data_IF_186543801553
#
_entry.id   IF_186543801553
#
_cell.length_a   1.000
_cell.length_b   1.000
_cell.length_c   1.000
_cell.angle_alpha   90.00
_cell.angle_beta   90.00
_cell.angle_gamma   90.00
#
_symmetry.space_group_name_H-M   'P 1'
#
loop_
_entity.id
_entity.type
_entity.pdbx_description
1 polymer ?
#
# COMPACT_ATOMS: atom_id res chain seq x y z
N UNK A 1 -6.64 -3.04 -75.13
CA UNK A 1 -6.62 -3.55 -73.75
C UNK A 1 -5.62 -4.58 -72.74
N UNK A 2 -4.71 -4.16 -72.37
CA UNK A 2 -3.75 -4.80 -71.54
C UNK A 2 -4.19 -4.28 -69.95
N UNK A 3 -4.79 -5.18 -68.79
CA UNK A 3 -5.12 -4.83 -67.61
C UNK A 3 -3.72 -4.52 -66.61
N UNK A 4 -4.07 -3.90 -65.85
CA UNK A 4 -2.94 -3.43 -64.78
C UNK A 4 -3.12 -3.60 -63.27
N UNK A 5 -2.96 -4.76 -63.16
CA UNK A 5 -2.58 -5.64 -61.82
C UNK A 5 -1.81 -4.49 -61.31
N UNK A 6 -2.19 -4.45 -60.08
CA UNK A 6 -2.50 -3.44 -59.05
C UNK A 6 -1.71 -4.41 -57.75
N UNK A 7 -0.65 -4.54 -57.37
CA UNK A 7 -0.36 -4.94 -56.37
C UNK A 7 -0.62 -4.20 -55.52
N UNK A 8 -1.51 -4.70 -54.18
CA UNK A 8 -1.62 -4.00 -53.00
C UNK A 8 -0.45 -4.63 -52.15
N UNK A 9 0.92 -4.32 -51.91
CA UNK A 9 1.14 -4.44 -50.26
C UNK A 9 0.83 -4.69 -49.05
N UNK A 10 0.24 -5.39 -48.63
CA UNK A 10 -0.40 -5.37 -46.71
C UNK A 10 0.63 -5.79 -46.08
N UNK A 11 1.52 -3.98 -45.68
CA UNK A 11 2.34 -4.13 -44.58
C UNK A 11 1.59 -4.70 -43.00
N UNK A 12 2.15 -5.98 -42.79
CA UNK A 12 1.84 -6.00 -41.37
C UNK A 12 1.98 -5.26 -40.05
N UNK A 13 1.95 -4.36 -39.60
CA UNK A 13 2.23 -4.00 -38.83
C UNK A 13 2.49 -4.76 -37.34
N UNK A 14 3.22 -5.59 -37.17
CA UNK A 14 3.85 -6.61 -36.16
C UNK A 14 4.04 -5.34 -35.10
N UNK A 15 3.21 -4.92 -34.26
CA UNK A 15 3.51 -4.23 -32.79
C UNK A 15 4.35 -5.10 -31.84
N UNK A 16 5.40 -4.95 -31.96
CA UNK A 16 6.74 -5.43 -30.63
C UNK A 16 5.57 -4.73 -29.43
N UNK A 17 5.18 -5.92 -28.92
CA UNK A 17 5.36 -5.71 -27.49
C UNK A 17 6.45 -6.41 -26.97
N UNK A 18 7.55 -5.23 -26.44
CA UNK A 18 8.20 -5.88 -25.80
C UNK A 18 7.42 -6.68 -24.36
N UNK A 19 7.84 -8.05 -24.70
CA UNK A 19 7.47 -9.20 -23.47
C UNK A 19 8.33 -9.42 -22.48
N UNK A 20 8.26 -8.45 -21.51
CA UNK A 20 8.34 -8.02 -20.16
C UNK A 20 8.97 -9.56 -19.89
N UNK A 21 9.99 -9.55 -19.41
CA UNK A 21 10.87 -10.74 -19.20
C UNK A 21 10.33 -11.32 -18.00
N UNK A 22 10.15 -12.56 -17.82
CA UNK A 22 9.29 -13.36 -16.88
C UNK A 22 10.30 -13.55 -15.36
N UNK A 23 9.93 -13.25 -14.91
CA UNK A 23 10.60 -13.50 -13.23
C UNK A 23 11.03 -14.87 -13.71
N UNK A 24 12.39 -14.89 -12.60
CA UNK A 24 12.35 -16.16 -12.34
C UNK A 24 12.25 -17.25 -11.37
N UNK A 25 11.78 -16.25 -10.41
CA UNK A 25 10.33 -17.67 -9.44
C UNK A 25 9.34 -17.89 -9.87
N UNK A 26 8.56 -17.05 -11.06
CA UNK A 26 7.68 -17.30 -11.99
C UNK A 26 7.47 -18.57 -12.67
N UNK A 27 8.86 -18.89 -13.42
CA UNK A 27 9.27 -19.53 -14.38
C UNK A 27 9.54 -20.96 -13.40
N UNK A 28 9.65 -20.65 -12.49
CA UNK A 28 10.00 -21.89 -11.73
C UNK A 28 8.37 -22.96 -11.03
N UNK A 29 8.01 -21.15 -10.18
CA UNK A 29 6.46 -21.57 -9.51
C UNK A 29 5.26 -22.48 -10.79
N UNK A 30 5.71 -21.76 -12.50
CA UNK A 30 4.91 -22.83 -13.60
C UNK A 30 5.27 -23.60 -14.06
N UNK A 31 6.70 -24.06 -14.05
CA UNK A 31 7.66 -25.12 -15.17
C UNK A 31 8.28 -26.02 -14.27
N UNK A 32 8.55 -26.22 -13.35
CA UNK A 32 9.58 -26.68 -12.75
C UNK A 32 8.54 -27.68 -10.71
N UNK A 33 8.27 -29.13 -11.16
CA UNK A 33 7.69 -29.28 -10.30
C UNK A 33 8.31 -29.34 -9.20
N UNK A 34 9.25 -29.39 -8.86
CA UNK A 34 10.43 -29.50 -7.75
C UNK A 34 10.74 -28.74 -7.00
N UNK A 35 10.34 -27.34 -7.90
CA UNK A 35 10.27 -25.75 -7.08
C UNK A 35 9.34 -25.89 -5.81
N UNK A 36 9.87 -25.10 -4.88
CA UNK A 36 9.16 -25.18 -3.58
C UNK A 36 8.32 -24.08 -3.86
N UNK A 37 7.67 -23.47 -4.94
CA UNK A 37 6.95 -22.32 -5.43
C UNK A 37 5.95 -23.04 -6.54
N UNK A 38 6.63 -23.97 -6.61
CA UNK A 38 5.38 -24.43 -7.75
C UNK A 38 4.03 -25.19 -6.85
N UNK A 39 2.84 -24.98 -7.38
CA UNK A 39 1.69 -24.93 -6.74
C UNK A 39 0.76 -25.81 -7.90
N UNK A 40 0.51 -27.05 -7.14
CA UNK A 40 -0.27 -28.29 -8.05
C UNK A 40 -1.92 -27.75 -8.00
N UNK A 41 -2.10 -27.41 -9.07
CA UNK A 41 -3.37 -26.72 -9.33
C UNK A 41 -4.49 -28.18 -9.49
N UNK A 42 -3.96 -29.23 -10.03
CA UNK A 42 -4.68 -30.60 -9.82
C UNK A 42 -4.91 -31.03 -8.34
N UNK A 43 -4.11 -31.07 -7.76
CA UNK A 43 -4.56 -30.71 -6.56
C UNK A 43 -5.23 -30.20 -5.88
N UNK A 44 -5.96 -28.69 -6.26
CA UNK A 44 -6.90 -28.27 -5.44
C UNK A 44 -8.34 -28.83 -5.29
N UNK A 45 -9.16 -28.04 -4.42
CA UNK A 45 -10.39 -28.64 -4.57
C UNK A 45 -11.44 -28.14 -5.91
N UNK A 46 -12.00 -29.28 -6.50
CA UNK A 46 -12.88 -28.65 -7.87
C UNK A 46 -13.95 -27.55 -7.39
N UNK A 47 -14.61 -28.02 -6.03
CA UNK A 47 -15.50 -27.15 -5.53
C UNK A 47 -15.11 -26.29 -4.24
N UNK A 48 -14.65 -24.67 -4.39
CA UNK A 48 -14.01 -23.82 -4.21
C UNK A 48 -14.15 -22.87 -3.10
N UNK A 49 -15.93 -22.61 -2.74
CA UNK A 49 -16.63 -22.22 -2.13
C UNK A 49 -16.08 -22.36 -0.83
N UNK A 50 -15.30 -23.08 -0.16
CA UNK A 50 -15.17 -23.30 1.46
C UNK A 50 -13.81 -23.02 1.61
N UNK A 51 -13.05 -22.96 0.24
CA UNK A 51 -11.64 -22.58 0.89
C UNK A 51 -11.72 -21.25 1.09
N UNK A 52 -10.67 -20.74 1.80
CA UNK A 52 -10.59 -19.39 2.57
C UNK A 52 -10.12 -18.73 1.64
N UNK A 53 -10.36 -17.15 1.52
CA UNK A 53 -10.05 -16.00 0.79
C UNK A 53 -8.71 -15.64 1.63
N UNK A 54 -7.52 -15.21 0.89
CA UNK A 54 -6.01 -15.32 1.36
C UNK A 54 -6.03 -13.61 1.18
N UNK A 55 -4.87 -13.21 1.62
CA UNK A 55 -4.68 -11.99 1.88
C UNK A 55 -3.66 -11.80 2.56
N UNK A 56 -2.83 -11.24 1.82
CA UNK A 56 -1.10 -10.64 2.17
C UNK A 56 -0.57 -9.04 2.03
N UNK A 57 0.32 -8.41 2.87
CA UNK A 57 0.54 -7.31 2.68
C UNK A 57 2.01 -7.68 3.34
N UNK A 58 2.85 -5.86 3.41
CA UNK A 58 4.21 -6.19 3.58
C UNK A 58 4.24 -6.41 5.34
N UNK A 59 3.11 -6.02 6.11
CA UNK A 59 3.51 -6.49 7.33
C UNK A 59 2.54 -6.69 8.05
N UNK A 60 1.98 -5.70 9.38
CA UNK A 60 0.78 -5.84 9.65
C UNK A 60 -0.35 -5.16 9.60
N UNK A 61 -0.03 -4.17 8.62
CA UNK A 61 -0.47 -2.90 7.89
C UNK A 61 -1.67 -3.14 7.38
N UNK A 62 -1.58 -4.14 6.45
CA UNK A 62 -3.06 -5.07 5.87
C UNK A 62 -3.86 -5.74 6.66
N UNK A 63 -4.06 -5.68 7.94
CA UNK A 63 -5.14 -5.96 8.85
C UNK A 63 -6.24 -5.06 9.09
N UNK A 64 -5.64 -3.52 8.23
CA UNK A 64 -6.93 -2.56 8.35
C UNK A 64 -7.55 -3.18 7.40
N UNK A 65 -6.87 -3.50 5.88
CA UNK A 65 -7.41 -3.99 4.87
C UNK A 65 -8.48 -5.24 5.21
N UNK A 66 -8.24 -6.25 6.33
CA UNK A 66 -8.93 -7.37 6.79
C UNK A 66 -10.23 -6.65 7.70
N UNK A 67 -9.88 -6.13 8.28
CA UNK A 67 -10.78 -5.22 9.87
C UNK A 67 -11.81 -4.80 8.16
N UNK A 68 -11.49 -3.99 7.16
CA UNK A 68 -12.47 -3.20 6.54
C UNK A 68 -13.49 -4.20 6.27
N UNK A 69 -12.90 -5.79 5.73
CA UNK A 69 -13.30 -6.76 4.75
C UNK A 69 -14.64 -7.52 5.48
N UNK A 70 -14.25 -8.29 7.10
CA UNK A 70 -14.75 -8.33 7.80
C UNK A 70 -15.83 -7.72 8.17
N UNK A 71 -15.67 -6.08 8.80
CA UNK A 71 -16.28 -5.06 8.72
C UNK A 71 -17.42 -4.96 8.05
N UNK A 72 -17.56 -4.93 6.66
CA UNK A 72 -18.65 -4.43 6.05
C UNK A 72 -19.64 -5.55 5.97
N UNK A 73 -19.91 -6.81 6.81
CA UNK A 73 -20.36 -8.14 7.08
C UNK A 73 -21.05 -8.65 5.59
N UNK A 74 -20.85 -7.95 4.44
CA UNK A 74 -21.02 -8.74 3.26
C UNK A 74 -20.00 -9.99 3.13
N UNK A 75 -19.49 -10.24 3.75
CA UNK A 75 -18.77 -11.37 3.95
C UNK A 75 -18.61 -12.57 4.60
N UNK A 76 -19.38 -12.58 5.43
CA UNK A 76 -19.83 -13.02 7.13
C UNK A 76 -20.18 -14.39 6.50
N UNK A 77 -19.27 -15.45 7.16
CA UNK A 77 -19.22 -17.26 7.01
C UNK A 77 -17.87 -16.95 6.18
N UNK A 78 -17.36 -16.19 5.78
CA UNK A 78 -16.04 -16.22 4.90
C UNK A 78 -14.51 -16.57 6.05
N UNK A 79 -13.82 -17.77 5.52
CA UNK A 79 -12.19 -17.81 5.84
C UNK A 79 -11.76 -17.28 5.64
N UNK A 80 -10.24 -16.75 6.54
CA UNK A 80 -9.33 -16.24 6.29
C UNK A 80 -7.96 -16.55 6.20
N UNK A 81 -7.13 -15.97 5.38
CA UNK A 81 -5.61 -16.69 5.63
C UNK A 81 -5.04 -15.44 5.40
N UNK A 82 -4.28 -14.92 6.52
CA UNK A 82 -3.09 -13.35 6.07
C UNK A 82 -2.07 -13.99 6.26
N UNK A 83 -1.09 -13.23 5.33
CA UNK A 83 0.36 -13.32 5.56
C UNK A 83 0.53 -11.86 5.49
N UNK A 84 1.35 -11.39 6.52
CA UNK A 84 2.65 -10.09 6.54
C UNK A 84 3.75 -10.37 6.24
N UNK A 85 4.54 -9.52 5.42
CA UNK A 85 6.02 -9.64 4.89
C UNK A 85 6.74 -9.00 5.73
N UNK A 86 6.54 -9.42 6.78
CA UNK A 86 7.25 -8.29 8.16
C UNK A 86 8.98 -8.49 7.91
N UNK A 87 9.72 -9.48 7.53
CA UNK A 87 11.57 -9.32 7.45
C UNK A 87 11.65 -8.66 6.21
N UNK A 88 10.63 -8.80 5.07
CA UNK A 88 11.30 -7.50 4.17
C UNK A 88 10.34 -6.32 3.80
N UNK A 89 9.86 -6.00 4.67
CA UNK A 89 8.82 -4.38 5.21
C UNK A 89 9.74 -3.52 5.63
N UNK A 90 9.99 -2.07 4.81
CA UNK A 90 8.83 -1.60 4.25
C UNK A 90 9.31 -2.07 2.40
N UNK A 91 8.19 -2.16 1.68
CA UNK A 91 7.86 -2.31 0.42
C UNK A 91 8.30 -1.00 -0.65
N UNK A 92 8.06 -0.15 -0.18
CA UNK A 92 7.83 1.36 -0.85
C UNK A 92 9.28 1.43 -0.55
N UNK A 93 10.44 1.25 -0.30
CA UNK A 93 11.69 1.82 -0.63
C UNK A 93 12.13 1.31 -1.52
N UNK A 94 11.97 -0.29 -2.06
CA UNK A 94 12.62 -1.58 -3.05
C UNK A 94 12.74 -0.28 -4.34
N UNK A 95 11.91 0.59 -5.02
CA UNK A 95 11.87 1.35 -6.05
C UNK A 95 13.04 2.35 -5.64
N UNK A 96 13.08 2.99 -4.84
CA UNK A 96 14.45 4.24 -4.68
C UNK A 96 15.65 3.70 -4.96
N UNK A 97 15.90 2.05 -4.26
CA UNK A 97 16.97 1.39 -3.78
C UNK A 97 17.35 0.47 -5.31
N UNK A 98 16.61 0.72 -6.63
CA UNK A 98 16.72 0.42 -7.68
C UNK A 98 16.43 -1.40 -7.45
N UNK A 99 15.71 -1.30 -6.68
CA UNK A 99 15.62 -3.09 -6.67
C UNK A 99 13.93 -3.44 -7.08
N UNK A 100 13.34 -3.29 -7.54
CA UNK A 100 11.74 -2.97 -8.97
C UNK A 100 11.91 -4.68 -8.26
N UNK A 101 12.61 -5.67 -9.58
CA UNK A 101 12.25 -6.75 -9.96
C UNK A 101 12.28 -7.57 -8.95
N UNK A 102 13.02 -7.09 -7.83
CA UNK A 102 13.39 -8.37 -6.34
C UNK A 102 12.13 -8.10 -5.41
N UNK A 103 11.64 -6.70 -5.49
CA UNK A 103 10.27 -6.69 -4.90
C UNK A 103 8.83 -6.86 -5.26
N UNK A 104 9.04 -6.85 -6.94
CA UNK A 104 8.29 -8.13 -7.68
C UNK A 104 8.34 -9.41 -7.64
N UNK A 105 9.69 -10.33 -6.91
CA UNK A 105 9.78 -11.11 -7.16
C UNK A 105 8.96 -11.53 -5.09
N UNK A 106 9.45 -10.58 -4.33
CA UNK A 106 8.99 -10.93 -2.87
C UNK A 106 7.51 -11.32 -3.18
N UNK A 107 6.90 -9.80 -3.87
CA UNK A 107 5.56 -10.18 -4.29
C UNK A 107 5.08 -11.30 -4.59
N UNK A 108 5.42 -11.60 -5.35
CA UNK A 108 4.93 -13.58 -6.29
C UNK A 108 5.42 -14.54 -5.20
N UNK A 109 6.39 -14.46 -4.23
CA UNK A 109 6.44 -15.51 -3.22
C UNK A 109 5.56 -15.38 -1.99
N UNK A 110 5.15 -14.58 -2.02
CA UNK A 110 3.84 -14.19 -0.77
C UNK A 110 2.73 -14.87 -1.38
N UNK A 111 2.37 -14.44 -2.87
CA UNK A 111 1.12 -15.16 -3.29
C UNK A 111 1.37 -16.35 -3.24
N UNK A 112 2.72 -16.81 -3.98
CA UNK A 112 2.61 -18.64 -3.59
C UNK A 112 2.69 -19.15 -2.18
N UNK A 113 2.74 -18.70 -1.16
CA UNK A 113 2.74 -19.33 -0.03
C UNK A 113 1.10 -19.15 0.13
N UNK A 114 0.38 -17.86 -0.67
CA UNK A 114 -1.07 -18.10 0.10
C UNK A 114 -1.76 -19.56 -1.00
N UNK A 115 -1.31 -19.54 -2.19
CA UNK A 115 -1.83 -20.59 -3.31
C UNK A 115 -1.51 -21.97 -2.65
N UNK A 116 -0.17 -21.78 -1.92
CA UNK A 116 0.19 -23.13 -1.53
C UNK A 116 -0.68 -23.61 -0.13
N UNK A 117 -1.67 -22.62 0.33
CA UNK A 117 -2.42 -22.92 1.80
C UNK A 117 -3.83 -22.89 1.00
N UNK A 118 -3.95 -23.48 -0.30
CA UNK A 118 -5.27 -23.74 -1.11
C UNK A 118 -6.27 -22.40 -1.11
N UNK A 119 -6.40 -21.49 -1.15
CA UNK A 119 -7.48 -20.35 -1.40
C UNK A 119 -8.21 -20.20 -2.52
N UNK A 120 -9.48 -19.63 -2.22
CA UNK A 120 -10.20 -19.09 -3.56
C UNK A 120 -10.13 -17.83 -4.34
N UNK A 121 -9.56 -16.73 -3.96
CA UNK A 121 -8.93 -15.73 -4.16
C UNK A 121 -8.14 -15.31 -2.80
N UNK A 122 -7.21 -14.19 -3.89
CA UNK A 122 -6.10 -13.94 -3.28
C UNK A 122 -6.41 -12.34 -3.48
N UNK A 123 -6.34 -11.45 -1.95
CA UNK A 123 -6.33 -10.01 -1.86
C UNK A 123 -4.80 -9.59 -1.82
N UNK A 124 -4.61 -8.68 -2.77
CA UNK A 124 -3.27 -8.11 -2.31
C UNK A 124 -3.70 -6.77 -1.59
N UNK A 125 -3.63 -6.59 -0.27
CA UNK A 125 -3.74 -5.48 0.78
C UNK A 125 -2.80 -4.70 0.39
N UNK A 126 -1.85 -4.69 0.44
CA UNK A 126 -0.79 -3.65 0.21
C UNK A 126 -0.74 -2.77 -1.03
N UNK A 127 -0.82 -1.49 -0.92
CA UNK A 127 -1.06 -0.51 -1.92
C UNK A 127 0.27 -0.78 -3.10
N UNK A 128 1.39 -0.50 -2.35
CA UNK A 128 2.52 -0.68 -3.05
C UNK A 128 2.82 -2.21 -3.62
N UNK A 129 2.56 -3.24 -3.41
CA UNK A 129 2.31 -4.77 -3.89
C UNK A 129 1.00 -4.73 -4.85
N UNK A 130 0.29 -3.92 -4.83
CA UNK A 130 -0.85 -4.12 -5.43
C UNK A 130 -0.33 -3.09 -6.68
N UNK A 131 0.53 -2.03 -6.81
CA UNK A 131 1.19 -1.20 -7.49
C UNK A 131 2.38 -1.76 -8.61
N UNK A 132 3.44 -3.12 -7.69
CA UNK A 132 4.34 -3.46 -8.82
C UNK A 132 3.31 -5.20 -8.90
N UNK A 133 3.36 -5.47 -8.35
CA UNK A 133 3.25 -7.14 -8.41
C UNK A 133 1.66 -7.60 -9.25
N UNK A 134 0.43 -7.07 -8.37
CA UNK A 134 -1.02 -7.13 -8.65
C UNK A 134 -1.20 -7.81 -10.72
N UNK A 135 -0.16 -7.10 -11.37
CA UNK A 135 -0.33 -7.69 -12.59
C UNK A 135 0.40 -9.40 -13.17
N UNK A 136 1.72 -8.82 -12.53
CA UNK A 136 2.37 -10.05 -12.34
C UNK A 136 1.42 -11.45 -11.87
N UNK A 137 0.84 -11.30 -10.75
CA UNK A 137 -0.25 -12.50 -10.18
C UNK A 137 -1.46 -12.88 -10.98
N UNK A 138 -1.60 -12.15 -11.53
CA UNK A 138 -2.53 -11.90 -12.96
C UNK A 138 -2.36 -13.14 -13.86
N UNK A 139 -1.18 -12.51 -14.86
CA UNK A 139 -0.59 -13.15 -15.77
C UNK A 139 -0.47 -14.59 -15.20
N UNK A 140 0.14 -14.30 -14.01
CA UNK A 140 0.77 -16.13 -13.11
C UNK A 140 -0.55 -17.44 -13.19
N UNK A 141 -1.87 -16.47 -12.62
CA UNK A 141 -2.79 -17.15 -12.14
C UNK A 141 -3.54 -17.25 -13.69
N UNK A 142 -3.80 -16.54 -14.69
CA UNK A 142 -4.12 -16.84 -16.04
C UNK A 142 -3.10 -17.88 -16.66
N UNK A 143 -2.13 -17.94 -16.72
CA UNK A 143 -1.04 -19.27 -17.09
C UNK A 143 -1.40 -20.53 -16.69
N UNK A 144 -1.16 -20.50 -15.66
CA UNK A 144 -1.82 -22.16 -14.79
C UNK A 144 -3.03 -22.42 -14.63
N UNK A 145 -4.02 -21.46 -15.18
CA UNK A 145 -5.28 -22.03 -15.30
C UNK A 145 -5.67 -22.61 -13.98
N UNK A 146 -5.41 -21.91 -12.94
CA UNK A 146 -6.37 -21.81 -11.86
C UNK A 146 -7.66 -21.90 -11.78
N UNK A 147 -7.90 -20.76 -12.36
CA UNK A 147 -9.51 -20.11 -11.98
C UNK A 147 -9.59 -19.31 -11.01
N UNK A 148 -8.39 -19.21 -10.26
CA UNK A 148 -8.45 -18.51 -9.15
C UNK A 148 -8.43 -16.65 -9.37
N UNK A 149 -8.82 -15.57 -8.92
CA UNK A 149 -8.42 -14.69 -9.49
C UNK A 149 -8.11 -13.40 -8.02
N UNK A 150 -6.77 -12.62 -8.56
CA UNK A 150 -6.65 -11.80 -7.69
C UNK A 150 -6.91 -10.37 -7.67
N UNK A 151 -7.35 -9.21 -6.65
CA UNK A 151 -7.60 -8.23 -6.37
C UNK A 151 -6.92 -7.21 -5.53
N UNK A 152 -6.74 -6.26 -5.44
CA UNK A 152 -5.76 -5.28 -5.02
C UNK A 152 -6.24 -3.95 -4.88
N UNK A 153 -6.03 -3.00 -3.85
CA UNK A 153 -6.55 -2.29 -3.61
C UNK A 153 -6.73 -0.84 -4.33
N UNK A 154 -5.79 -1.06 -5.07
CA UNK A 154 -5.57 0.82 -5.94
C UNK A 154 -6.59 0.43 -6.78
N UNK A 155 -7.16 -0.59 -7.81
CA UNK A 155 -8.34 -0.65 -8.48
C UNK A 155 -9.68 -0.30 -7.75
N UNK A 156 -9.94 -0.84 -6.35
CA UNK A 156 -11.18 -0.26 -5.46
C UNK A 156 -11.22 1.37 -5.15
N UNK A 157 -10.06 1.52 -4.74
CA UNK A 157 -9.74 2.95 -4.31
C UNK A 157 -10.13 4.11 -5.37
N UNK A 158 -9.55 3.96 -6.32
CA UNK A 158 -10.15 4.38 -7.57
C UNK A 158 -11.58 4.49 -8.21
N UNK A 159 -12.29 3.24 -8.33
CA UNK A 159 -13.11 2.63 -8.67
C UNK A 159 -14.30 3.54 -7.64
N UNK A 160 -14.29 3.88 -6.26
CA UNK A 160 -15.02 4.40 -5.57
C UNK A 160 -15.21 5.59 -5.64
N UNK A 161 -13.93 6.30 -6.09
CA UNK A 161 -13.94 7.77 -5.95
C UNK A 161 -14.73 8.24 -7.36
N UNK A 162 -14.29 7.49 -8.69
CA UNK A 162 -15.15 7.86 -9.57
C UNK A 162 -16.80 7.64 -9.51
N UNK A 163 -17.19 6.89 -8.59
CA UNK A 163 -18.64 6.33 -8.53
C UNK A 163 -19.20 7.53 -7.87
N UNK A 164 -18.43 8.46 -6.84
CA UNK A 164 -18.78 10.04 -6.04
C UNK A 164 -19.01 11.21 -6.64
N UNK A 165 -18.55 10.97 -8.13
CA UNK A 165 -18.94 12.59 -9.23
C UNK A 165 -19.40 11.97 -10.55
N UNK A 166 -19.91 12.77 -11.20
CA UNK A 166 -20.68 12.55 -12.26
C UNK A 166 -19.89 12.63 -13.60
N UNK A 167 -19.96 12.11 -14.94
CA UNK A 167 -19.25 11.90 -15.74
C UNK A 167 -18.64 13.49 -16.13
N UNK A 168 -19.24 14.29 -16.42
CA UNK A 168 -19.24 15.85 -16.97
C UNK A 168 -18.72 16.73 -15.99
N UNK A 169 -18.44 16.38 -14.47
CA UNK A 169 -18.41 17.50 -13.79
C UNK A 169 -16.14 17.31 -13.49
N UNK A 170 -15.60 18.39 -13.44
CA UNK A 170 -14.37 18.51 -13.27
C UNK A 170 -14.11 18.01 -11.59
N UNK A 171 -12.90 17.22 -11.46
CA UNK A 171 -12.36 16.85 -10.06
C UNK A 171 -11.34 17.16 -9.91
N UNK A 172 -10.67 17.08 -8.72
CA UNK A 172 -9.47 17.20 -7.95
C UNK A 172 -9.35 16.38 -6.71
N UNK A 173 -8.43 15.33 -7.23
CA UNK A 173 -7.90 14.25 -6.07
C UNK A 173 -6.62 14.49 -5.91
N UNK A 174 -6.39 13.98 -4.23
CA UNK A 174 -5.37 14.36 -3.69
C UNK A 174 -4.96 12.34 -3.58
N UNK A 175 -3.73 12.13 -3.98
CA UNK A 175 -3.30 10.50 -3.46
C UNK A 175 -2.41 11.00 -2.62
N UNK A 176 -2.23 10.58 -1.52
CA UNK A 176 -1.31 10.38 -0.41
C UNK A 176 -0.78 8.95 -0.55
N UNK A 177 0.49 8.63 -0.63
CA UNK A 177 0.67 7.19 -0.88
C UNK A 177 2.69 6.61 -0.65
N UNK A 178 2.76 5.74 -0.31
CA UNK A 178 4.08 5.43 0.14
C UNK A 178 5.11 5.94 -1.21
N UNK A 179 6.51 6.24 -1.06
CA UNK A 179 6.99 7.15 -2.23
C UNK A 179 7.06 6.15 -3.27
N UNK A 180 7.37 4.69 -2.93
CA UNK A 180 7.33 3.95 -4.29
C UNK A 180 6.04 3.48 -4.83
N UNK A 181 4.60 3.78 -4.13
CA UNK A 181 3.54 3.76 -4.69
C UNK A 181 3.23 4.93 -5.75
N UNK A 182 3.69 5.84 -5.26
CA UNK A 182 3.29 7.17 -6.04
C UNK A 182 4.47 7.05 -7.41
N UNK A 183 5.80 6.66 -6.97
CA UNK A 183 6.70 6.61 -8.51
C UNK A 183 6.21 5.08 -9.37
N UNK A 184 5.59 4.69 -9.03
CA UNK A 184 5.04 3.16 -9.47
C UNK A 184 3.84 4.06 -10.82
N UNK A 185 3.45 5.10 -10.21
CA UNK A 185 1.81 5.18 -11.20
C UNK A 185 1.05 4.67 -11.23
N UNK A 186 0.94 3.91 -10.29
CA UNK A 186 -0.16 2.93 -10.14
C UNK A 186 -1.29 3.39 -9.86
N UNK A 187 -1.66 4.59 -9.29
CA UNK A 187 -2.86 5.01 -8.76
C UNK A 187 -3.32 6.41 -10.01
N UNK A 188 -2.05 6.95 -10.67
CA UNK A 188 -2.49 7.98 -11.63
C UNK A 188 -3.03 6.80 -12.94
N UNK A 189 -2.16 6.01 -13.40
CA UNK A 189 -2.51 5.32 -14.44
C UNK A 189 -3.85 4.58 -14.15
N UNK A 190 -4.08 3.98 -13.45
CA UNK A 190 -5.58 3.73 -12.52
C UNK A 190 -7.11 4.51 -12.78
N UNK A 191 -6.38 5.71 -12.18
CA UNK A 191 -7.76 6.82 -12.97
C UNK A 191 -7.33 7.38 -14.27
N UNK A 192 -6.68 7.53 -14.84
CA UNK A 192 -7.01 7.59 -16.27
C UNK A 192 -7.38 6.53 -17.08
N UNK A 193 -6.84 5.03 -16.97
CA UNK A 193 -8.02 4.28 -17.13
C UNK A 193 -9.04 4.16 -17.38
N UNK A 194 -9.78 3.94 -15.95
CA UNK A 194 -11.01 3.59 -15.64
C UNK A 194 -11.80 5.08 -15.76
N UNK A 195 -11.27 6.28 -15.70
CA UNK A 195 -12.04 7.28 -15.88
C UNK A 195 -12.25 7.32 -17.88
N UNK A 196 -11.61 6.87 -18.84
CA UNK A 196 -11.68 6.94 -19.92
C UNK A 196 -12.58 5.30 -20.39
N UNK A 197 -12.37 3.95 -19.65
CA UNK A 197 -13.31 2.94 -19.95
C UNK A 197 -15.05 4.05 -18.97
N UNK A 198 -14.86 4.64 -18.60
CA UNK A 198 -16.53 5.10 -18.56
C UNK A 198 -17.00 6.10 -18.76
N UNK A 199 -16.10 6.75 -20.23
CA UNK A 199 -16.48 8.00 -20.51
C UNK A 199 -16.22 8.84 -19.69
N UNK A 200 -15.77 9.30 -18.74
CA UNK A 200 -15.78 10.70 -18.46
C UNK A 200 -15.04 11.43 -18.82
N UNK A 201 -15.74 12.70 -18.94
CA UNK A 201 -15.34 14.07 -19.96
C UNK A 201 -14.94 14.93 -18.89
N UNK A 202 -15.22 15.15 -17.93
CA UNK A 202 -14.60 16.52 -16.80
C UNK A 202 -12.86 16.33 -16.80
N UNK A 203 -12.50 17.61 -16.49
CA UNK A 203 -11.13 18.01 -16.14
C UNK A 203 -11.21 17.20 -14.81
N UNK A 204 -10.06 15.96 -14.91
CA UNK A 204 -9.28 15.62 -13.88
C UNK A 204 -8.14 15.45 -13.57
N UNK A 205 -7.90 16.13 -12.85
CA UNK A 205 -6.56 16.81 -11.74
C UNK A 205 -6.07 15.82 -10.75
N UNK A 206 -4.80 15.35 -10.65
CA UNK A 206 -4.96 14.38 -10.04
C UNK A 206 -3.16 14.89 -9.06
N UNK A 207 -3.59 14.94 -8.00
CA UNK A 207 -1.89 16.04 -7.28
C UNK A 207 -1.77 14.49 -6.47
N UNK A 208 -0.18 13.96 -6.46
CA UNK A 208 0.15 12.87 -5.94
C UNK A 208 1.32 13.29 -4.73
N UNK A 209 1.50 12.45 -3.98
CA UNK A 209 2.47 12.93 -2.48
C UNK A 209 2.54 11.19 -2.09
N UNK A 210 4.32 11.47 -2.24
CA UNK A 210 4.94 10.46 -1.76
C UNK A 210 5.60 10.86 -0.57
N UNK A 211 4.70 10.19 1.04
CA UNK A 211 4.54 10.61 1.99
C UNK A 211 5.72 9.71 2.75
N UNK A 212 6.86 10.09 2.35
CA UNK A 212 7.99 9.30 2.69
C UNK A 212 8.03 8.89 4.78
N UNK A 213 8.49 7.92 4.96
CA UNK A 213 8.83 8.09 6.52
C UNK A 213 7.21 8.15 7.39
N UNK A 214 6.40 8.24 6.68
CA UNK A 214 4.56 8.41 7.33
C UNK A 214 4.61 7.02 7.74
N UNK A 215 4.44 5.65 7.01
CA UNK A 215 4.18 4.25 7.24
C UNK A 215 5.16 4.10 8.44
N UNK A 216 6.15 4.39 8.51
CA UNK A 216 6.96 4.16 9.47
C UNK A 216 7.24 4.32 10.70
N UNK A 217 6.56 5.87 10.47
CA UNK A 217 5.99 6.48 12.01
C UNK A 217 4.97 6.33 12.45
N UNK A 218 3.86 5.68 11.74
CA UNK A 218 2.96 5.30 12.01
C UNK A 218 3.02 3.45 12.82
N UNK A 219 4.27 2.78 12.30
CA UNK A 219 4.92 1.37 13.09
C UNK A 219 5.67 1.60 14.11
N UNK A 220 5.72 3.03 14.79
CA UNK A 220 6.64 3.04 15.60
C UNK A 220 8.46 2.97 15.40
N UNK A 221 8.63 2.67 14.24
CA UNK A 221 10.02 2.81 13.68
C UNK A 221 11.17 3.81 14.70
N UNK A 222 11.93 3.20 14.91
CA UNK A 222 12.94 4.22 16.09
C UNK A 222 13.35 5.34 15.16
N UNK A 223 13.42 5.14 13.97
CA UNK A 223 14.77 5.80 12.82
C UNK A 223 13.68 6.83 12.50
N UNK A 224 12.32 7.05 12.66
CA UNK A 224 11.54 7.64 12.29
C UNK A 224 10.58 8.51 13.72
N UNK A 225 10.32 7.85 14.26
CA UNK A 225 9.93 8.44 15.87
C UNK A 225 10.53 7.56 16.73
N UNK A 226 10.85 8.08 17.71
CA UNK A 226 10.99 7.42 18.97
C UNK A 226 10.36 8.25 20.81
N UNK A 227 9.18 8.36 21.12
CA UNK A 227 8.44 9.00 22.14
C UNK A 227 9.34 9.00 23.20
N UNK A 228 10.58 8.02 23.25
CA UNK A 228 11.14 7.96 24.86
C UNK A 228 12.33 8.96 24.79
N UNK A 229 12.53 10.16 23.43
CA UNK A 229 13.82 11.02 23.09
C UNK A 229 12.97 12.58 23.43
N UNK A 230 13.45 13.79 23.50
CA UNK A 230 12.72 14.58 23.62
C UNK A 230 14.15 15.73 22.98
N UNK A 231 15.19 15.30 22.50
CA UNK A 231 16.07 16.25 21.88
C UNK A 231 16.32 15.72 20.14
N UNK A 232 16.26 16.38 19.36
CA UNK A 232 17.21 15.81 18.36
C UNK A 232 18.02 15.02 18.00
N UNK A 233 18.21 13.79 17.06
CA UNK A 233 18.95 12.77 17.34
C UNK A 233 19.45 12.63 15.85
N UNK A 234 20.79 12.35 15.91
CA UNK A 234 21.74 11.94 14.34
C UNK A 234 20.66 10.47 13.60
N UNK A 235 20.34 9.65 14.59
CA UNK A 235 19.58 8.06 13.99
C UNK A 235 18.30 8.78 13.11
N UNK A 236 17.55 10.20 12.99
CA UNK A 236 16.58 10.17 12.58
C UNK A 236 16.79 10.24 10.99
N UNK A 237 15.69 9.78 10.24
CA UNK A 237 15.38 9.52 8.88
C UNK A 237 14.52 10.09 8.46
N UNK A 238 13.81 10.95 8.51
CA UNK A 238 12.68 11.35 8.33
C UNK A 238 12.58 12.88 7.57
N UNK A 239 11.31 13.35 7.28
CA UNK A 239 11.64 15.24 6.74
C UNK A 239 11.96 15.87 7.88
N UNK A 240 13.30 16.61 7.38
CA UNK A 240 13.36 17.57 7.98
C UNK A 240 13.85 19.08 7.56
N UNK A 241 14.29 20.07 7.73
CA UNK A 241 14.04 21.43 7.35
C UNK A 241 15.55 21.28 5.87
N UNK A 242 16.47 20.34 6.01
CA UNK A 242 17.43 20.37 5.05
C UNK A 242 17.59 18.94 4.22
N UNK A 243 16.65 18.15 4.61
CA UNK A 243 15.96 17.02 3.60
C UNK A 243 16.17 17.20 2.08
N UNK A 244 17.02 16.53 1.10
CA UNK A 244 16.95 16.87 -0.60
C UNK A 244 15.79 16.88 -0.50
N UNK A 245 15.08 15.93 -0.45
CA UNK A 245 13.71 15.03 -1.46
C UNK A 245 12.39 15.54 -0.43
N UNK A 246 12.56 15.37 0.67
CA UNK A 246 11.89 16.05 1.56
C UNK A 246 11.54 16.99 2.82
N UNK A 247 11.94 17.88 2.20
CA UNK A 247 12.13 19.09 3.17
C UNK A 247 11.14 19.70 3.91
N UNK A 248 11.30 20.30 5.29
CA UNK A 248 10.27 20.81 6.02
C UNK A 248 10.61 22.12 5.71
N UNK A 249 9.26 23.11 4.53
CA UNK A 249 9.37 23.87 4.35
C UNK A 249 9.27 25.39 5.41
N UNK A 250 10.01 26.15 6.13
CA UNK A 250 9.96 27.10 6.96
C UNK A 250 8.97 27.97 6.77
N UNK A 251 8.40 28.64 5.51
CA UNK A 251 7.37 29.56 5.36
C UNK A 251 6.11 28.64 5.17
N UNK A 252 6.00 27.27 5.62
CA UNK A 252 4.83 26.44 5.69
C UNK A 252 4.22 26.30 7.35
N UNK A 253 5.12 26.81 8.40
CA UNK A 253 5.08 26.46 9.45
C UNK A 253 4.29 26.55 10.33
N UNK A 254 3.58 27.62 9.78
CA UNK A 254 1.77 27.86 10.28
C UNK A 254 0.70 26.85 9.95
N UNK A 255 0.93 27.02 8.79
CA UNK A 255 0.06 25.82 7.85
C UNK A 255 0.42 24.59 8.30
N UNK A 256 1.86 23.75 8.67
CA UNK A 256 1.54 22.71 9.03
C UNK A 256 0.83 22.56 10.63
N UNK A 257 1.12 23.43 11.40
CA UNK A 257 0.52 23.50 12.75
C UNK A 257 0.97 22.29 13.55
N UNK A 258 2.01 21.81 13.22
CA UNK A 258 2.46 20.80 14.19
C UNK A 258 2.62 20.54 15.31
N UNK A 259 2.35 19.55 16.25
CA UNK A 259 2.10 19.24 17.04
C UNK A 259 3.17 19.33 18.41
N UNK A 260 3.91 20.27 18.89
CA UNK A 260 5.36 20.32 19.62
C UNK A 260 4.92 19.67 21.40
N UNK A 261 3.35 19.18 21.37
CA UNK A 261 3.32 18.71 22.91
C UNK A 261 4.16 17.08 23.18
N UNK A 262 4.38 17.20 24.26
CA UNK A 262 5.00 16.24 24.85
C UNK A 262 6.51 14.79 23.97
N UNK A 263 6.65 15.72 23.24
CA UNK A 263 7.99 15.30 22.39
C UNK A 263 7.92 14.63 21.30
N UNK A 264 6.14 15.32 20.58
CA UNK A 264 5.87 14.75 19.19
C UNK A 264 7.06 15.74 18.21
N UNK A 265 7.19 16.21 18.56
CA UNK A 265 8.38 17.44 17.78
C UNK A 265 9.60 17.36 18.34
N UNK A 266 10.90 17.20 17.89
CA UNK A 266 12.10 17.37 18.59
C UNK A 266 12.71 18.37 17.76
N UNK A 267 13.52 19.70 18.48
CA UNK A 267 13.67 20.65 17.95
C UNK A 267 15.25 20.98 18.44
N UNK A 268 15.79 22.21 17.35
CA UNK A 268 16.71 23.27 18.47
C UNK A 268 16.55 24.46 17.81
N UNK A 269 16.89 25.65 18.75
CA UNK A 269 16.57 26.24 18.30
C UNK A 269 15.21 27.74 19.22
N UNK A 270 14.14 28.08 18.33
CA UNK A 270 12.83 28.46 18.40
C UNK A 270 11.69 27.70 17.84
N UNK A 271 10.39 27.69 18.05
CA UNK A 271 9.79 26.93 17.42
C UNK A 271 9.34 27.88 16.10
N UNK A 272 9.39 28.89 16.34
CA UNK A 272 9.23 30.21 15.13
C UNK A 272 10.30 30.10 14.01
N UNK A 273 11.87 30.25 15.11
CA UNK A 273 13.10 30.10 14.00
C UNK A 273 13.73 28.78 14.50
N UNK A 274 13.75 27.29 13.64
CA UNK A 274 13.97 26.12 14.38
C UNK A 274 15.30 25.99 13.57
N UNK A 275 16.48 25.95 13.57
CA UNK A 275 17.92 25.58 13.42
C UNK A 275 17.57 23.71 13.09
N UNK A 276 16.85 23.09 13.86
CA UNK A 276 16.83 21.56 13.32
C UNK A 276 14.94 21.24 14.11
N UNK A 277 14.52 20.40 13.14
CA UNK A 277 13.22 19.90 13.21
C UNK A 277 13.06 18.34 12.98
N UNK A 278 12.17 17.80 13.73
CA UNK A 278 12.54 16.33 13.29
C UNK A 278 11.27 15.90 14.05
N UNK A 279 9.86 15.04 13.37
CA UNK A 279 8.59 14.57 13.32
C UNK A 279 9.02 13.63 14.25
N UNK A 280 8.27 13.92 15.54
CA UNK A 280 8.74 12.41 16.61
C UNK A 280 7.02 12.05 17.29
N UNK A 281 6.36 12.27 16.07
CA UNK A 281 4.84 11.63 16.12
C UNK A 281 4.01 11.46 14.60
N UNK A 282 3.54 10.34 14.60
CA UNK A 282 2.68 9.54 13.31
C UNK A 282 1.81 11.39 12.89
N UNK A 283 1.09 11.69 13.70
CA UNK A 283 0.05 12.69 13.17
C UNK A 283 0.93 13.93 12.88
N UNK A 284 2.75 14.36 13.53
CA UNK A 284 2.91 15.71 12.72
C UNK A 284 3.53 14.91 11.02
N UNK A 285 3.48 14.06 10.98
CA UNK A 285 3.91 13.00 9.59
C UNK A 285 2.59 13.79 8.39
N UNK A 286 1.36 13.06 9.10
CA UNK A 286 0.20 13.30 8.62
C UNK A 286 -0.05 14.89 8.42
N UNK A 287 0.49 15.66 9.03
CA UNK A 287 0.13 16.65 8.48
C UNK A 287 0.94 17.32 8.02
N UNK A 288 2.12 17.37 8.20
CA UNK A 288 3.44 17.56 7.13
C UNK A 288 3.01 17.22 5.44
N UNK A 289 2.34 16.12 5.12
CA UNK A 289 2.49 15.09 4.17
C UNK A 289 1.23 16.09 3.22
N UNK A 290 0.05 16.00 3.66
CA UNK A 290 -1.06 16.63 3.46
C UNK A 290 -0.80 18.13 3.19
N UNK A 291 -0.23 18.81 4.34
CA UNK A 291 -0.50 20.64 3.92
C UNK A 291 0.74 20.32 2.61
N UNK A 292 1.14 19.83 2.49
CA UNK A 292 2.73 19.54 1.38
C UNK A 292 2.22 19.36 0.12
N UNK A 293 0.86 18.36 -0.24
CA UNK A 293 0.51 18.18 -1.40
C UNK A 293 -0.75 19.51 -1.23
N UNK A 294 -1.76 20.08 -0.69
CA UNK A 294 -2.38 20.80 -0.88
C UNK A 294 -1.95 22.10 -1.02
N UNK A 295 -0.36 22.05 -0.82
CA UNK A 295 0.56 23.39 -1.14
C UNK A 295 1.28 22.81 -2.97
N UNK A 296 1.27 21.71 -2.96
CA UNK A 296 1.73 21.33 -4.19
C UNK A 296 0.57 21.51 -5.24
N UNK A 297 -0.90 21.02 -4.40
CA UNK A 297 -1.95 21.19 -5.72
C UNK A 297 -2.00 23.04 -5.93
N UNK A 298 -2.46 23.93 -4.71
CA UNK A 298 -2.55 25.16 -4.95
C UNK A 298 -1.26 26.03 -5.72
N UNK A 299 0.16 25.20 -6.12
CA UNK A 299 0.86 25.95 -7.09
C UNK A 299 0.57 25.34 -8.60
N UNK A 300 -0.24 24.39 -8.36
CA UNK A 300 -0.63 23.76 -10.08
C UNK A 300 -1.14 25.05 -10.92
N UNK A 301 -0.92 24.79 -12.59
CA UNK A 301 -1.80 25.81 -13.64
C UNK A 301 -3.22 25.76 -13.34
N UNK A 302 -3.76 26.65 -12.91
CA UNK A 302 -5.75 26.63 -12.54
C UNK A 302 -5.90 25.67 -11.69
N UNK A 303 -5.68 25.61 -10.53
CA UNK A 303 -5.98 24.44 -9.40
C UNK A 303 -7.12 24.50 -9.63
N UNK A 304 -7.88 23.33 -9.92
CA UNK A 304 -9.38 22.85 -9.07
C UNK A 304 -9.09 22.56 -7.51
N UNK A 305 -10.61 22.94 -6.84
CA UNK A 305 -10.90 23.00 -5.79
C UNK A 305 -10.10 21.18 -4.96
N UNK A 306 -9.87 20.62 -4.16
CA UNK A 306 -9.25 19.52 -3.65
C UNK A 306 -10.91 18.76 -3.16
N UNK A 307 -11.55 17.87 -3.92
CA UNK A 307 -12.68 17.58 -3.76
C UNK A 307 -12.39 15.56 -3.17
N UNK A 308 -11.43 14.85 -3.60
CA UNK A 308 -11.34 13.31 -2.85
C UNK A 308 -9.80 13.64 -2.37
N UNK A 309 -9.52 13.16 -1.06
CA UNK A 309 -8.05 12.12 -0.42
C UNK A 309 -8.23 10.96 -0.57
N UNK A 310 -7.31 10.34 -1.63
CA UNK A 310 -7.15 8.81 -1.27
C UNK A 310 -5.88 8.24 -0.31
N UNK A 311 -6.55 7.75 0.57
CA UNK A 311 -5.24 7.13 1.37
C UNK A 311 -4.74 5.87 0.69
N UNK A 312 -3.98 5.89 -0.29
CA UNK A 312 -2.92 4.99 -0.77
C UNK A 312 -2.05 4.16 0.07
N UNK A 313 -2.26 3.52 1.26
CA UNK A 313 -1.59 3.17 2.19
C UNK A 313 -2.71 2.54 3.58
N UNK A 314 -1.86 1.09 3.75
CA UNK A 314 -2.89 0.40 4.76
C UNK A 314 -2.43 1.07 6.12
N UNK A 315 -1.37 2.40 6.33
CA UNK A 315 -1.12 2.76 7.76
C UNK A 315 -1.82 4.01 7.69
N UNK A 316 -2.68 4.81 6.69
CA UNK A 316 -2.64 6.23 6.54
C UNK A 316 -4.34 6.34 7.20
N UNK A 317 -5.24 5.28 7.03
CA UNK A 317 -6.36 5.42 8.29
C UNK A 317 -6.22 5.50 9.62
N UNK A 318 -5.10 5.16 10.02
CA UNK A 318 -5.39 5.34 11.54
C UNK A 318 -4.67 6.92 12.08
N UNK A 319 -4.45 7.59 10.72
CA UNK A 319 -4.26 9.05 11.53
C UNK A 319 -5.76 9.69 10.64
N UNK A 320 -7.05 8.96 10.39
CA UNK A 320 -8.22 10.08 9.66
C UNK A 320 -8.56 11.01 10.02
N UNK A 321 -8.41 10.96 11.68
CA UNK A 321 -8.64 12.42 12.36
C UNK A 321 -8.43 13.30 12.33
N UNK A 322 -6.81 13.05 11.98
CA UNK A 322 -5.76 14.15 12.18
C UNK A 322 -5.52 14.72 11.06
N UNK A 323 -5.86 14.22 9.71
CA UNK A 323 -6.07 14.47 7.94
C UNK A 323 -7.65 15.45 8.11
N UNK A 324 -8.60 14.89 8.92
CA UNK A 324 -9.52 15.60 8.85
C UNK A 324 -9.62 16.86 9.28
N UNK A 325 -9.11 17.17 10.43
CA UNK A 325 -8.61 18.73 11.26
C UNK A 325 -7.67 19.17 10.62
N UNK A 326 -6.76 18.79 9.71
CA UNK A 326 -5.83 19.61 9.18
C UNK A 326 -6.53 20.14 7.58
N UNK A 327 -7.23 19.59 7.09
CA UNK A 327 -8.00 20.12 6.22
C UNK A 327 -8.63 21.28 6.52
N UNK A 328 -9.68 21.11 7.52
CA UNK A 328 -10.31 21.84 8.13
C UNK A 328 -9.25 22.76 8.59
N UNK A 329 -8.48 22.98 9.39
CA UNK A 329 -7.25 23.75 9.88
C UNK A 329 -7.01 25.03 8.40
N UNK A 330 -6.70 24.11 7.20
CA UNK A 330 -6.28 24.62 6.30
C UNK A 330 -7.07 25.24 5.24
N UNK A 331 -8.49 25.49 5.78
CA UNK A 331 -9.31 26.35 4.96
C UNK A 331 -9.35 27.34 5.39
N UNK A 332 -9.40 27.69 6.74
CA UNK A 332 -9.66 28.61 7.53
C UNK A 332 -8.42 29.28 8.12
N UNK A 333 -6.90 28.78 7.51
CA UNK A 333 -5.72 29.33 7.81
C UNK A 333 -5.54 30.74 7.40
N UNK A 334 -5.16 31.70 8.17
CA UNK A 334 -5.22 32.78 7.71
C UNK A 334 -3.37 33.17 7.56
N UNK A 335 -3.29 34.08 6.54
CA UNK A 335 -2.03 34.86 6.77
C UNK A 335 -2.27 36.38 6.03
N UNK A 336 -1.70 37.27 6.36
CA UNK A 336 -1.92 38.53 6.33
C UNK A 336 -3.10 38.87 6.07
N UNK A 337 -4.23 38.11 6.54
CA UNK A 337 -5.45 38.55 6.10
C UNK A 337 -5.83 38.26 4.53
N UNK A 338 -5.18 37.36 4.58
CA UNK A 338 -5.22 36.37 3.37
C UNK A 338 -5.75 34.58 3.55
N UNK A 339 -6.20 34.10 2.84
CA UNK A 339 -6.82 32.85 3.07
C UNK A 339 -6.42 31.75 2.24
N UNK A 340 -5.08 31.35 2.21
CA UNK A 340 -4.44 30.84 1.39
C UNK A 340 -5.14 30.23 0.31
N UNK A 341 -5.63 28.48 0.93
CA UNK A 341 -5.89 27.66 0.94
C UNK A 341 -7.52 27.07 0.84
N UNK A 342 -8.32 28.35 1.14
CA UNK A 342 -9.64 28.31 1.20
C UNK A 342 -10.47 28.01 0.22
N UNK A 343 -9.98 28.29 -1.29
CA UNK A 343 -10.62 28.27 -2.55
C UNK A 343 -9.97 27.00 -3.07
N UNK A 344 -9.16 26.35 -2.58
CA UNK A 344 -8.14 25.44 -3.24
C UNK A 344 -8.56 23.98 -2.46
N UNK A 345 -9.33 23.99 -1.27
CA UNK A 345 -9.82 22.52 -0.79
C UNK A 345 -11.31 23.05 -0.48
N UNK A 346 -12.08 22.16 -1.28
CA UNK A 346 -13.40 22.16 -1.68
C UNK A 346 -14.48 22.13 0.26
N UNK A 347 -15.35 22.70 0.44
CA UNK A 347 -16.02 22.69 1.77
C UNK A 347 -16.13 21.65 2.48
N UNK A 348 -16.33 20.76 1.32
CA UNK A 348 -16.35 19.24 2.19
C UNK A 348 -15.14 18.43 0.73
N UNK A 349 -14.02 17.66 1.67
CA UNK A 349 -13.23 16.83 0.72
C UNK A 349 -14.11 15.09 1.30
N UNK A 350 -13.93 14.48 0.27
CA UNK A 350 -14.14 13.49 0.95
C UNK A 350 -13.20 12.60 1.46
N UNK A 351 -12.71 11.83 2.09
CA UNK A 351 -11.48 11.07 2.21
C UNK A 351 -11.61 9.51 1.74
N UNK A 352 -11.26 8.92 0.72
CA UNK A 352 -11.43 7.69 0.19
C UNK A 352 -10.30 6.51 1.46
N UNK A 353 -10.75 5.77 1.39
CA UNK A 353 -9.84 4.47 2.17
C UNK A 353 -10.29 3.60 1.15
N UNK A 354 -8.68 3.08 0.81
CA UNK A 354 -9.06 1.54 -0.41
C UNK A 354 -9.83 0.55 0.16
N UNK A 355 -9.66 0.43 1.68
CA UNK A 355 -9.99 -1.00 2.43
C UNK A 355 -11.37 -1.45 2.31
N UNK A 356 -12.12 -0.44 2.26
CA UNK A 356 -13.40 -0.55 2.63
C UNK A 356 -14.45 -0.90 0.89
N UNK A 357 -13.73 -0.18 0.14
CA UNK A 357 -13.83 -0.40 -1.49
C UNK A 357 -13.91 -1.95 -1.42
N UNK A 358 -12.03 -2.31 -1.42
CA UNK A 358 -11.70 -3.72 -1.60
C UNK A 358 -12.73 -5.05 -1.33
N UNK A 359 -13.48 -4.42 -0.05
CA UNK A 359 -13.93 -5.58 0.33
C UNK A 359 -15.31 -5.49 -0.58
N UNK A 360 -15.95 -4.45 -0.99
CA UNK A 360 -17.01 -4.56 -1.79
C UNK A 360 -16.97 -4.94 -3.16
N UNK A 361 -15.65 -4.56 -3.90
CA UNK A 361 -15.16 -5.65 -5.15
C UNK A 361 -14.90 -7.16 -4.43
N UNK A 362 -14.44 -7.59 -3.63
CA UNK A 362 -14.01 -8.90 -3.31
C UNK A 362 -15.37 -9.70 -3.31
N UNK A 363 -16.93 -8.71 -2.42
CA UNK A 363 -17.96 -9.15 -2.61
C UNK A 363 -18.26 -9.65 -3.98
N UNK A 364 -18.11 -8.44 -4.55
CA UNK A 364 -18.72 -8.63 -5.92
C UNK A 364 -18.10 -9.64 -6.93
N UNK A 365 -17.30 -9.65 -6.85
CA UNK A 365 -16.10 -10.83 -7.40
C UNK A 365 -16.62 -12.22 -7.11
N UNK A 366 -16.73 -12.39 -5.69
CA UNK A 366 -17.18 -13.86 -5.63
C UNK A 366 -18.38 -14.21 -5.73
N UNK A 367 -19.11 -13.38 -5.98
CA UNK A 367 -20.83 -13.42 -6.13
C UNK A 367 -20.75 -13.56 -7.81
N UNK A 368 -19.93 -13.07 -8.55
CA UNK A 368 -19.91 -13.54 -9.49
C UNK A 368 -19.62 -14.83 -10.57
N UNK A 369 -18.88 -15.07 -9.49
CA UNK A 369 -18.15 -16.27 -9.77
C UNK A 369 -19.02 -17.81 -9.12
N UNK A 370 -19.39 -17.46 -8.20
CA UNK A 370 -20.48 -18.01 -7.53
C UNK A 370 -19.63 -18.97 -6.52
N UNK A 371 -18.36 -18.15 -5.41
CA UNK A 371 -17.73 -18.81 -4.49
C UNK A 371 -18.10 -18.01 -3.64
N UNK A 372 -18.89 -17.11 -2.76
CA UNK A 372 -19.31 -16.86 -1.34
C UNK A 372 -19.70 -18.30 -0.65
N UNK A 373 -19.15 -18.18 0.68
CA UNK A 373 -19.51 -19.33 1.46
C UNK A 373 -21.13 -19.01 1.93
N UNK A 374 -21.85 -19.97 2.02
CA UNK A 374 -23.06 -20.24 2.44
C UNK A 374 -23.10 -21.01 3.73
N UNK A 375 -22.67 -20.69 4.64
CA UNK A 375 -22.83 -20.91 6.20
C UNK A 375 -23.12 -19.96 7.22
N UNK A 376 -24.08 -20.62 7.80
CA UNK A 376 -24.49 -20.25 9.63
C UNK A 376 -23.45 -20.37 10.28
N UNK A 377 -22.04 -19.99 10.45
CA UNK A 377 -20.68 -19.86 11.35
C UNK A 377 -20.01 -18.16 11.53
N UNK A 378 -19.71 -18.37 12.66
CA UNK A 378 -18.60 -17.14 12.43
C UNK A 378 -17.37 -17.63 11.60
N UNK A 379 -16.51 -16.30 11.06
CA UNK A 379 -15.43 -16.71 10.34
C UNK A 379 -14.03 -17.14 11.38
N UNK A 380 -13.04 -17.90 10.82
CA UNK A 380 -12.56 -18.18 10.97
C UNK A 380 -10.89 -17.49 10.57
N UNK A 381 -9.75 -17.72 11.36
CA UNK A 381 -8.95 -16.82 10.66
C UNK A 381 -7.26 -17.38 10.89
N UNK A 382 -6.39 -17.97 9.71
CA UNK A 382 -4.86 -18.30 10.01
C UNK A 382 -4.34 -17.02 9.39
N UNK A 383 -2.90 -16.77 10.48
CA UNK A 383 -2.29 -15.46 10.54
C UNK A 383 -1.23 -16.15 10.62
N UNK A 384 0.06 -15.49 9.43
CA UNK A 384 1.08 -15.73 9.42
C UNK A 384 2.12 -14.48 9.03
N UNK A 385 3.26 -14.35 9.24
CA UNK A 385 4.19 -13.37 9.53
C UNK A 385 5.61 -14.01 9.18
N UNK A 386 6.13 -13.00 8.50
CA UNK A 386 7.79 -14.04 7.98
C UNK A 386 8.73 -12.85 8.92
N UNK A 387 9.69 -13.79 9.23
CA UNK A 387 10.91 -13.59 9.79
C UNK A 387 11.96 -13.57 9.80
N UNK A 388 13.07 -13.30 9.62
CA UNK A 388 14.23 -13.40 9.41
C UNK A 388 14.71 -14.55 9.84
N UNK A 389 14.58 -15.72 9.06
CA UNK A 389 15.88 -17.03 9.53
C UNK A 389 16.65 -16.50 10.64
N UNK A 390 16.84 -17.29 11.66
CA UNK A 390 18.38 -16.90 12.43
C UNK A 390 19.09 -18.10 12.26
N UNK A 391 20.57 -17.42 11.69
CA UNK A 391 21.49 -18.14 11.17
C UNK A 391 22.43 -17.44 11.89
N UNK A 392 22.98 -18.15 13.01
CA UNK A 392 24.25 -17.62 13.19
C UNK A 392 25.82 -17.46 12.33
N UNK A 393 25.13 -17.83 11.05
CA UNK A 393 26.82 -18.02 10.08
C UNK A 393 27.05 -16.58 9.41
N UNK A 394 25.89 -15.68 9.83
CA UNK A 394 26.26 -14.05 8.76
C UNK A 394 25.81 -13.31 9.66
N UNK A 395 26.62 -12.57 10.70
CA UNK A 395 26.56 -11.52 11.74
C UNK A 395 25.95 -10.12 11.00
N UNK A 396 26.50 -10.16 9.95
CA UNK A 396 25.69 -8.44 8.68
C UNK A 396 24.38 -8.57 8.11
N UNK A 397 23.65 -9.89 8.15
CA UNK A 397 22.61 -9.89 7.54
C UNK A 397 21.02 -8.85 8.60
N UNK A 398 21.96 -9.38 10.35
CA UNK A 398 20.66 -8.91 11.08
C UNK A 398 21.25 -7.73 12.08
N UNK A 399 20.50 -6.85 11.83
CA UNK A 399 20.68 -5.73 13.24
C UNK A 399 20.63 -6.52 14.58
N UNK A 400 20.43 -5.97 15.54
CA UNK A 400 20.36 -6.46 16.81
C UNK A 400 19.36 -6.80 17.26
N UNK A 401 18.08 -6.27 16.85
CA UNK A 401 17.11 -6.89 16.73
C UNK A 401 16.68 -7.79 16.33
N UNK A 402 17.41 -8.27 15.39
CA UNK A 402 16.97 -9.63 14.76
C UNK A 402 16.54 -9.41 13.41
N UNK A 403 15.92 -7.86 12.85
CA UNK A 403 15.67 -7.75 11.24
C UNK A 403 16.77 -7.57 10.64
N UNK A 404 16.21 -8.03 9.15
CA UNK A 404 17.34 -7.84 8.45
C UNK A 404 17.60 -5.87 8.34
N UNK A 405 19.17 -6.34 8.36
CA UNK A 405 20.05 -4.56 8.04
C UNK A 405 19.61 -4.31 6.96
N UNK A 406 18.97 -2.60 6.42
CA UNK A 406 19.09 -2.11 5.40
C UNK A 406 20.02 -3.07 3.88
N UNK A 407 21.07 -2.25 4.54
CA UNK A 407 22.22 -2.88 3.40
C UNK A 407 21.70 -4.52 2.90
N UNK A 408 21.71 -5.03 3.64
CA UNK A 408 21.37 -6.42 3.42
C UNK A 408 19.70 -6.97 2.88
N UNK A 409 18.80 -6.17 3.18
CA UNK A 409 17.56 -6.04 2.32
C UNK A 409 17.19 -5.51 1.48
N UNK A 410 18.11 -4.04 1.10
CA UNK A 410 18.06 -3.53 -0.66
C UNK A 410 19.38 -4.36 -1.16
N UNK A 411 20.03 -4.75 -0.30
CA UNK A 411 21.75 -5.28 -1.39
C UNK A 411 21.05 -6.63 -2.38
N UNK A 412 20.15 -7.57 -1.65
CA UNK A 412 19.48 -8.68 -2.49
C UNK A 412 18.89 -8.55 -3.82
N UNK A 413 19.37 -9.89 -4.54
CA UNK A 413 19.03 -9.45 -6.55
C UNK A 413 17.91 -10.82 -6.45
N UNK A 414 17.20 -10.52 -7.59
CA UNK A 414 16.34 -11.31 -8.10
C UNK A 414 16.87 -12.33 -8.93
N UNK A 415 15.95 -13.12 -8.28
CA UNK A 415 16.82 -15.37 -9.22
C UNK A 415 17.73 -15.61 -7.76
N UNK A 416 17.91 -15.47 -7.26
CA UNK A 416 18.63 -15.53 -6.15
C UNK A 416 17.66 -16.58 -4.63
N UNK A 417 17.58 -17.65 -5.16
CA UNK A 417 16.36 -18.37 -4.24
C UNK A 417 17.13 -18.54 -2.94
N UNK A 418 17.26 -18.12 -2.08
CA UNK A 418 18.10 -18.42 -0.22
C UNK A 418 16.96 -18.44 0.77
N UNK A 419 16.92 -19.26 1.19
CA UNK A 419 16.44 -19.68 2.51
C UNK A 419 16.62 -18.56 3.36
N UNK A 420 15.98 -17.17 3.61
CA UNK A 420 16.43 -16.12 3.92
C UNK A 420 15.42 -15.84 5.23
N UNK A 421 14.02 -16.39 4.85
CA UNK A 421 12.82 -15.96 5.54
C UNK A 421 12.48 -17.22 6.10
N UNK A 422 11.45 -17.20 7.11
CA UNK A 422 10.48 -17.70 7.77
C UNK A 422 9.06 -17.52 8.09
N UNK A 423 8.29 -18.03 7.40
CA UNK A 423 6.65 -18.04 7.85
C UNK A 423 5.62 -18.34 8.53
N UNK A 424 6.39 -17.89 10.01
CA UNK A 424 5.44 -18.66 11.22
C UNK A 424 4.18 -17.76 11.67
N UNK A 425 3.24 -18.51 12.46
CA UNK A 425 2.03 -17.74 12.84
C UNK A 425 2.77 -16.89 13.84
N UNK A 426 1.42 -15.85 13.60
CA UNK A 426 0.81 -14.70 14.55
C UNK A 426 1.54 -15.19 15.95
N UNK A 427 2.42 -14.96 17.05
CA UNK A 427 2.19 -15.06 18.23
C UNK A 427 2.87 -13.75 18.95
N UNK A 428 3.29 -13.62 20.11
CA UNK A 428 3.13 -13.00 21.23
C UNK A 428 4.87 -13.07 21.28
N UNK A 429 5.96 -13.74 20.66
CA UNK A 429 7.04 -13.90 20.76
C UNK A 429 7.51 -12.84 19.03
N UNK A 430 6.80 -13.33 17.78
CA UNK A 430 7.23 -12.27 17.08
C UNK A 430 6.78 -11.15 16.45
N UNK A 431 5.48 -10.78 17.34
CA UNK A 431 5.13 -9.41 16.99
C UNK A 431 5.58 -8.79 18.45
N UNK A 432 6.02 -7.37 18.18
CA UNK A 432 5.99 -6.78 19.70
C UNK A 432 4.64 -5.82 20.56
N UNK A 433 4.87 -5.92 21.23
CA UNK A 433 4.11 -5.04 22.27
C UNK A 433 3.24 -4.27 21.95
N UNK A 434 3.85 -3.03 20.88
CA UNK A 434 3.07 -1.64 20.63
C UNK A 434 2.58 -2.29 19.08
N UNK A 435 2.81 -2.96 18.24
CA UNK A 435 1.85 -3.19 17.56
C UNK A 435 1.05 -4.29 17.57
N UNK A 436 1.39 -4.96 19.17
CA UNK A 436 -0.24 -5.58 19.27
C UNK A 436 -0.72 -4.66 20.12
N UNK A 437 -0.43 -3.41 20.91
CA UNK A 437 -1.64 -2.53 21.23
C UNK A 437 -2.18 -2.05 19.84
N UNK A 438 -1.66 -1.96 18.98
CA UNK A 438 -2.38 -0.98 17.83
C UNK A 438 -3.58 -2.15 17.23
N UNK A 439 -3.40 -2.99 17.29
CA UNK A 439 -3.57 -4.38 16.75
C UNK A 439 -5.21 -4.31 17.46
N UNK A 440 -5.32 -4.40 18.86
CA UNK A 440 -6.56 -4.15 19.60
C UNK A 440 -7.64 -3.33 19.39
N UNK A 441 -7.46 -2.03 18.60
CA UNK A 441 -8.05 -1.30 17.70
C UNK A 441 -8.97 -1.62 16.88
N UNK A 442 -8.14 -3.08 15.97
CA UNK A 442 -9.18 -3.88 14.74
C UNK A 442 -10.10 -4.83 15.62
N UNK A 443 -11.39 -3.82 15.65
CA UNK A 443 -12.88 -4.68 16.19
C UNK A 443 -13.28 -6.04 15.72
N UNK A 444 -13.01 -6.37 14.37
CA UNK A 444 -13.80 -7.18 13.65
C UNK A 444 -12.33 -8.27 13.80
N UNK A 445 -11.33 -7.89 13.37
CA UNK A 445 -10.24 -8.40 12.93
C UNK A 445 -9.50 -8.96 14.64
N UNK A 446 -9.13 -7.77 15.49
CA UNK A 446 -8.59 -8.75 16.52
C UNK A 446 -8.79 -10.22 17.11
N UNK A 447 -10.33 -10.46 17.20
CA UNK A 447 -10.93 -11.32 17.86
C UNK A 447 -10.60 -12.87 16.90
N UNK A 448 -10.12 -12.56 15.83
CA UNK A 448 -9.84 -13.55 14.77
C UNK A 448 -8.17 -14.02 15.41
N UNK A 449 -7.57 -12.73 15.41
CA UNK A 449 -5.81 -13.54 15.97
C UNK A 449 -5.76 -13.99 17.01
N UNK A 450 -5.52 -15.42 16.68
CA UNK A 450 -5.44 -16.71 17.65
C UNK A 450 -4.02 -15.75 18.41
N UNK A 451 -3.71 -15.70 19.33
CA UNK A 451 -2.39 -15.64 20.34
C UNK A 451 -2.16 -16.62 21.18
N UNK A 452 -1.70 -17.71 20.62
CA UNK A 452 -0.75 -18.92 21.17
C UNK A 452 -0.44 -18.11 22.21
N UNK A 453 -0.47 -18.88 23.52
CA UNK A 453 0.20 -18.70 25.10
C UNK A 453 1.35 -19.97 24.21
N UNK A 454 1.95 -19.71 23.83
CA UNK A 454 3.15 -21.04 23.73
C UNK A 454 3.49 -21.60 25.32
#
# INVERSE_FOLDING_TARGET
MKKTTLLVCLLAVISCQTQQEQLPVVQAALYDTSSVYYTDFSAYPSVRNSLPIGVFDSGTGGLTVLEAIIGSRLLDGENYIYLGDQANMPYGNYAAENKTDFLRELIMKDAFFLLGQQIKILVVACNTATAYGLEDIRDYLEKSSSGIKAIGVIHAGVNATLDRINSEEDMAVGVMATTGTIASGGYENTFRTLAAQRGYRGRLQITNRGSFGFAEAVDGEKDFVNPAVQAPRESYRGPSLHHPEFPINRDLLGAYNFDYSNGRMLWEGSPEDPTVLQLNHASNYARYHLVSLVEQLRQEENPLPLQFLVLGCTHYPYQMEVLEETLAWLRDYEEEGLYPYRDIIAPHVEIIDPALETARELYDTLLKDSLLTFGLGASEGRFFISVPLQDTASSERLDTAGRFTYAYKYGRTPGVFTQDVLVVPFSKDVIDAETIGRLKSLRYTWPLLCWEDN
#
